data_IF_203487842212
#
_entry.id   IF_203487842212
#
_cell.length_a   1.000
_cell.length_b   1.000
_cell.length_c   1.000
_cell.angle_alpha   90.00
_cell.angle_beta   90.00
_cell.angle_gamma   90.00
#
_symmetry.space_group_name_H-M   'P 1'
#
loop_
_entity.id
_entity.type
_entity.pdbx_description
1 polymer ?
#
# COMPACT_ATOMS: atom_id res chain seq x y z
N UNK A 1 9.26 -4.22 12.14
CA UNK A 1 8.42 -4.27 9.86
C UNK A 1 9.52 -5.49 9.32
N UNK A 2 10.60 -5.44 9.11
CA UNK A 2 11.72 -6.18 8.87
C UNK A 2 11.69 -8.24 9.00
N UNK A 3 11.34 -8.20 10.44
CA UNK A 3 11.36 -9.39 10.63
C UNK A 3 9.59 -9.89 10.20
N UNK A 4 8.78 -9.57 10.15
CA UNK A 4 7.51 -9.91 9.71
C UNK A 4 7.35 -9.86 8.43
N UNK A 5 7.97 -9.27 7.58
CA UNK A 5 8.53 -9.54 6.07
C UNK A 5 8.99 -10.72 5.77
N UNK A 6 10.39 -11.05 6.61
CA UNK A 6 11.11 -12.13 6.36
C UNK A 6 10.30 -13.52 6.69
N UNK A 7 9.49 -13.06 8.12
CA UNK A 7 8.45 -14.37 8.25
C UNK A 7 7.39 -14.90 7.03
N UNK A 8 6.74 -13.63 6.30
CA UNK A 8 5.88 -13.84 5.10
C UNK A 8 6.80 -13.69 4.11
N UNK A 9 7.76 -13.71 3.58
CA UNK A 9 8.44 -14.67 2.56
C UNK A 9 9.01 -15.80 3.00
N UNK A 10 9.43 -16.37 4.12
CA UNK A 10 9.48 -17.57 4.49
C UNK A 10 8.27 -18.38 4.13
N UNK A 11 6.99 -17.95 4.90
CA UNK A 11 5.76 -18.45 4.16
C UNK A 11 5.96 -18.86 2.99
N UNK A 12 5.83 -17.84 2.18
CA UNK A 12 5.62 -18.28 0.65
C UNK A 12 6.17 -19.02 -0.24
N UNK A 13 7.87 -19.09 0.09
CA UNK A 13 8.47 -19.55 -0.84
C UNK A 13 9.78 -19.78 -0.33
N UNK A 14 9.77 -20.33 1.26
CA UNK A 14 10.76 -20.80 1.97
C UNK A 14 11.80 -20.16 2.61
N UNK A 15 12.85 -20.99 3.37
CA UNK A 15 13.57 -20.17 4.28
C UNK A 15 15.04 -19.55 3.80
N UNK A 16 15.22 -19.51 2.25
CA UNK A 16 15.83 -18.82 1.94
C UNK A 16 15.50 -17.39 1.35
N UNK A 17 14.30 -17.38 1.22
CA UNK A 17 13.24 -15.91 0.79
C UNK A 17 13.22 -14.74 1.94
N UNK A 18 13.09 -15.52 3.14
CA UNK A 18 13.13 -15.07 4.24
C UNK A 18 13.89 -14.22 4.65
N UNK A 19 15.29 -15.35 4.26
CA UNK A 19 16.26 -14.63 5.13
C UNK A 19 17.26 -12.94 4.09
N UNK A 20 16.72 -13.55 2.70
CA UNK A 20 17.27 -12.39 1.79
C UNK A 20 16.43 -11.76 2.13
N UNK A 21 14.95 -11.92 2.57
CA UNK A 21 13.89 -10.40 2.80
C UNK A 21 14.37 -9.81 4.01
N UNK A 22 14.95 -10.55 4.96
CA UNK A 22 15.51 -10.10 6.17
C UNK A 22 16.93 -8.95 5.98
N UNK A 23 18.00 -9.07 4.95
CA UNK A 23 19.17 -8.71 4.60
C UNK A 23 18.23 -7.67 3.90
N UNK A 24 17.88 -7.42 2.70
CA UNK A 24 17.45 -6.22 1.83
C UNK A 24 16.60 -5.56 3.01
N UNK A 25 15.72 -6.13 3.62
CA UNK A 25 14.98 -5.19 4.69
C UNK A 25 15.75 -4.27 5.96
N UNK A 26 17.05 -5.30 6.04
CA UNK A 26 17.53 -3.91 6.79
C UNK A 26 18.64 -3.26 6.91
N UNK A 27 18.64 -3.01 5.17
CA UNK A 27 19.40 -2.09 4.62
C UNK A 27 18.78 -1.30 3.79
N UNK A 28 17.71 -1.56 3.03
CA UNK A 28 16.90 -0.68 2.70
C UNK A 28 16.23 0.28 2.74
N UNK A 29 16.63 1.84 2.56
CA UNK A 29 16.20 3.42 3.06
C UNK A 29 14.76 3.24 3.51
N UNK A 30 13.74 3.03 2.18
CA UNK A 30 12.62 3.35 2.28
C UNK A 30 11.66 2.23 3.50
N UNK A 31 12.46 1.40 3.83
CA UNK A 31 11.65 0.20 4.97
C UNK A 31 12.06 1.01 6.42
N UNK A 32 13.19 2.05 6.53
CA UNK A 32 13.08 2.60 7.97
C UNK A 32 13.38 4.00 7.83
N UNK A 33 13.30 4.61 6.93
CA UNK A 33 13.29 6.39 6.94
C UNK A 33 12.29 6.44 7.14
N UNK A 34 11.03 6.16 7.62
CA UNK A 34 10.19 6.92 8.24
C UNK A 34 10.19 6.53 9.64
N UNK A 35 11.02 5.66 10.48
CA UNK A 35 11.13 5.44 12.03
C UNK A 35 11.30 6.58 12.56
N UNK A 36 12.12 7.53 12.07
CA UNK A 36 12.86 8.85 12.82
C UNK A 36 11.86 9.76 12.91
N UNK A 37 10.08 9.75 12.34
CA UNK A 37 9.81 10.84 11.82
C UNK A 37 8.01 9.95 12.75
N UNK A 38 7.71 11.00 13.37
CA UNK A 38 5.88 11.13 13.90
C UNK A 38 5.42 11.19 13.18
N UNK A 39 5.20 9.95 12.26
CA UNK A 39 4.11 9.94 11.28
C UNK A 39 3.92 7.69 11.09
N UNK A 40 2.43 7.89 10.73
CA UNK A 40 1.79 6.29 10.50
C UNK A 40 2.77 5.27 9.83
N UNK A 41 3.38 5.49 8.83
CA UNK A 41 3.86 4.97 7.88
C UNK A 41 4.80 3.61 8.87
N UNK A 42 5.62 3.77 9.50
CA UNK A 42 6.15 2.81 10.20
C UNK A 42 5.36 1.51 11.15
N UNK A 43 4.33 2.14 11.45
CA UNK A 43 3.19 1.84 12.40
C UNK A 43 2.09 0.89 11.52
N UNK A 44 1.89 1.33 10.50
CA UNK A 44 1.08 0.65 9.33
C UNK A 44 1.52 -0.05 8.63
N UNK A 45 3.06 -0.07 8.05
CA UNK A 45 3.42 -1.12 7.39
C UNK A 45 3.39 -2.42 8.26
N UNK A 46 3.51 -2.69 9.64
CA UNK A 46 3.89 -4.00 10.03
C UNK A 46 2.20 -4.41 10.24
N UNK A 47 1.54 -3.34 10.69
CA UNK A 47 -0.03 -3.83 10.08
C UNK A 47 -0.41 -4.42 9.03
N UNK A 48 0.29 -4.04 8.17
CA UNK A 48 0.12 -4.53 6.38
C UNK A 48 0.60 -5.56 6.15
N UNK A 49 1.91 -5.35 6.69
CA UNK A 49 2.75 -7.17 6.43
C UNK A 49 2.06 -8.20 7.42
N UNK A 50 1.64 -7.82 8.66
CA UNK A 50 0.39 -8.52 8.95
C UNK A 50 -0.52 -9.32 9.00
N UNK A 51 -1.25 -8.13 8.38
CA UNK A 51 -2.79 -8.78 7.85
C UNK A 51 -2.44 -9.69 6.75
N UNK A 52 -1.11 -9.59 5.36
CA UNK A 52 -0.75 -10.24 4.53
C UNK A 52 -0.39 -11.82 5.30
N UNK A 53 0.24 -11.63 6.49
CA UNK A 53 1.29 -13.03 6.70
C UNK A 53 -0.15 -13.86 7.19
N UNK A 54 -1.33 -12.74 7.94
CA UNK A 54 -2.33 -13.39 8.47
C UNK A 54 -3.25 -14.49 7.39
N UNK A 55 -3.16 -13.64 6.57
CA UNK A 55 -4.30 -14.03 5.15
C UNK A 55 -3.66 -15.44 4.32
N UNK A 56 -2.05 -15.24 4.58
CA UNK A 56 -1.36 -16.71 3.65
C UNK A 56 -2.16 -17.88 4.55
N UNK A 57 -1.42 -17.74 6.25
CA UNK A 57 -1.55 -18.56 7.61
C UNK A 57 -3.34 -19.39 7.72
N UNK A 58 -4.42 -17.91 7.25
CA UNK A 58 -5.57 -18.41 7.01
C UNK A 58 -5.85 -19.26 5.65
N UNK A 59 -5.48 -19.38 4.94
CA UNK A 59 -5.73 -19.90 3.34
C UNK A 59 -5.27 -20.99 3.19
N UNK A 60 -3.67 -21.11 3.98
CA UNK A 60 -3.76 -22.67 4.27
C UNK A 60 -4.51 -23.73 5.41
N UNK A 61 -5.34 -23.09 6.59
CA UNK A 61 -6.36 -23.71 7.21
C UNK A 61 -7.37 -22.61 7.41
N UNK A 62 -8.12 -22.83 5.66
CA UNK A 62 -9.39 -21.69 5.78
C UNK A 62 -11.15 -21.94 6.54
N UNK A 63 -10.88 -23.46 7.15
CA UNK A 63 -11.94 -23.67 8.38
C UNK A 63 -11.77 -23.15 9.96
N UNK A 64 -9.90 -22.73 10.31
CA UNK A 64 -10.02 -22.12 11.05
C UNK A 64 -10.49 -20.98 11.13
N UNK A 65 -11.96 -20.43 11.43
CA UNK A 65 -12.69 -19.06 11.51
C UNK A 65 -11.95 -17.92 11.85
N UNK A 66 -11.38 -18.05 13.56
CA UNK A 66 -10.44 -16.87 13.76
C UNK A 66 -9.14 -16.39 13.42
N UNK A 67 -9.00 -17.24 12.76
CA UNK A 67 -7.71 -17.03 11.35
C UNK A 67 -7.67 -15.65 10.77
N UNK A 68 -9.15 -15.78 9.82
CA UNK A 68 -10.02 -14.75 9.20
C UNK A 68 -10.65 -13.58 10.28
N UNK A 69 -10.69 -13.38 11.30
CA UNK A 69 -11.19 -12.22 12.02
C UNK A 69 -9.89 -12.08 12.33
N UNK A 70 -8.62 -12.48 12.60
CA UNK A 70 -7.31 -11.64 12.92
C UNK A 70 -6.61 -11.18 11.30
N UNK A 71 -7.16 -11.13 10.25
CA UNK A 71 -7.00 -10.90 9.14
C UNK A 71 -7.57 -9.10 9.09
N UNK A 72 -9.23 -9.46 9.57
CA UNK A 72 -9.65 -8.24 9.57
C UNK A 72 -9.12 -7.00 10.77
N UNK A 73 -9.19 -7.83 11.63
CA UNK A 73 -8.78 -6.99 12.87
C UNK A 73 -6.73 -6.30 12.29
N UNK A 74 -5.90 -6.80 12.23
CA UNK A 74 -4.95 -6.21 11.67
C UNK A 74 -5.19 -5.20 10.35
N UNK A 75 -6.18 -5.77 9.33
CA UNK A 75 -6.44 -4.81 8.50
C UNK A 75 -7.34 -3.47 9.02
N UNK A 76 -8.26 -3.92 10.44
CA UNK A 76 -8.71 -2.59 10.82
C UNK A 76 -7.49 -1.90 11.12
N UNK A 77 -6.51 -1.64 12.02
CA UNK A 77 -5.75 -1.14 13.01
C UNK A 77 -4.67 -0.84 11.99
N UNK A 78 -4.49 -1.33 10.79
CA UNK A 78 -3.93 -0.43 9.23
C UNK A 78 -4.58 0.74 9.01
N UNK A 79 -6.29 0.70 8.45
CA UNK A 79 -6.92 1.84 8.29
C UNK A 79 -7.04 2.61 9.05
N UNK A 80 -7.09 2.15 10.66
CA UNK A 80 -6.96 3.45 11.21
C UNK A 80 -5.89 4.56 11.52
N UNK A 81 -4.63 3.39 10.96
CA UNK A 81 -3.60 4.39 10.94
C UNK A 81 -3.58 5.49 9.57
N UNK A 82 -4.27 4.95 8.27
CA UNK A 82 -4.06 5.83 6.89
C UNK A 82 -5.60 5.15 6.51
N UNK A 83 -6.19 6.26 5.91
CA UNK A 83 -7.76 5.57 5.69
C UNK A 83 -7.90 4.64 4.67
N UNK A 84 -6.79 5.34 3.35
CA UNK A 84 -7.04 4.24 2.31
C UNK A 84 -6.74 2.62 2.46
N UNK A 85 -6.31 2.46 3.85
CA UNK A 85 -5.75 1.24 3.77
C UNK A 85 -6.87 0.45 4.38
N UNK A 86 -8.57 1.07 4.71
CA UNK A 86 -9.65 0.26 4.54
C UNK A 86 -10.00 -0.59 3.10
N UNK A 87 -9.05 -0.20 2.33
CA UNK A 87 -9.76 -1.15 1.42
C UNK A 87 -9.00 -2.43 0.91
N UNK A 88 -7.75 -2.87 2.20
CA UNK A 88 -7.14 -3.51 1.98
C UNK A 88 -7.47 -5.19 2.47
N UNK A 89 -8.60 -5.22 3.34
CA UNK A 89 -9.22 -6.51 3.21
C UNK A 89 -10.30 -6.48 2.31
N UNK A 90 -11.49 -5.48 1.79
CA UNK A 90 -12.06 -6.20 0.64
C UNK A 90 -10.89 -6.12 -0.35
N UNK A 91 -10.25 -5.90 -0.81
CA UNK A 91 -9.10 -6.31 -2.05
C UNK A 91 -8.52 -7.59 -1.53
N UNK A 92 -8.07 -8.15 -0.37
CA UNK A 92 -7.79 -9.42 -0.02
C UNK A 92 -9.05 -10.52 -0.04
N UNK A 93 -9.93 -9.94 0.29
CA UNK A 93 -11.40 -10.94 0.58
C UNK A 93 -12.03 -11.02 -1.18
N UNK A 94 -11.98 -10.22 -2.49
CA UNK A 94 -11.94 -10.41 -3.41
C UNK A 94 -11.00 -11.61 -3.99
N UNK A 95 -9.91 -11.14 -3.44
CA UNK A 95 -9.21 -12.44 -4.28
C UNK A 95 -9.16 -13.57 -3.09
N UNK A 96 -9.71 -13.84 -2.16
CA UNK A 96 -9.81 -15.09 -1.74
C UNK A 96 -10.95 -15.74 -2.28
N UNK A 97 -12.40 -14.73 -2.70
CA UNK A 97 -13.22 -15.45 -3.26
C UNK A 97 -13.28 -16.06 -4.85
N UNK A 98 -12.15 -15.28 -5.45
CA UNK A 98 -11.48 -16.32 -6.46
C UNK A 98 -10.45 -17.15 -6.61
N UNK A 99 -10.00 -17.63 -5.08
CA UNK A 99 -9.24 -18.75 -5.21
C UNK A 99 -9.80 -20.08 -4.62
N UNK A 100 -10.30 -21.23 -5.64
CA UNK A 100 -10.90 -22.15 -5.73
C UNK A 100 -9.83 -22.79 -4.54
N UNK A 101 -8.77 -22.85 -4.42
CA UNK A 101 -7.62 -22.94 -3.91
C UNK A 101 -7.87 -23.21 -2.31
N UNK A 102 -8.82 -22.51 -1.70
CA UNK A 102 -8.89 -21.84 -0.26
C UNK A 102 -10.03 -22.75 0.61
N UNK A 103 -11.18 -23.08 -0.88
CA UNK A 103 -12.33 -24.22 -0.91
C UNK A 103 -12.89 -23.92 -1.34
N UNK A 104 -14.46 -24.57 -0.79
CA UNK A 104 -15.68 -24.54 -1.32
C UNK A 104 -15.95 -23.04 -1.54
N UNK A 105 -16.69 -22.16 -2.24
CA UNK A 105 -17.53 -20.87 -2.29
C UNK A 105 -18.24 -20.85 -1.09
N UNK A 106 -18.62 -21.70 -0.45
CA UNK A 106 -19.53 -21.06 1.33
C UNK A 106 -17.91 -20.76 2.44
N UNK A 107 -17.20 -21.61 1.91
CA UNK A 107 -15.63 -21.87 2.91
C UNK A 107 -15.59 -20.25 2.55
N UNK A 108 -15.29 -19.86 1.40
CA UNK A 108 -14.43 -18.56 0.74
C UNK A 108 -15.62 -17.45 0.91
N UNK A 109 -16.94 -17.43 1.12
CA UNK A 109 -17.86 -16.27 1.21
C UNK A 109 -17.83 -16.37 3.36
N UNK A 110 -17.67 -17.26 4.08
CA UNK A 110 -17.42 -17.42 5.55
C UNK A 110 -16.12 -16.22 5.68
N UNK A 111 -14.99 -16.72 5.19
CA UNK A 111 -14.03 -16.37 4.94
C UNK A 111 -13.66 -14.86 4.88
N UNK A 112 -14.50 -14.26 3.86
CA UNK A 112 -14.51 -12.80 3.87
C UNK A 112 -15.26 -12.14 4.70
N UNK A 113 -16.50 -13.16 5.19
CA UNK A 113 -17.44 -12.24 5.97
C UNK A 113 -16.68 -11.94 7.23
N UNK A 114 -16.07 -13.26 7.85
CA UNK A 114 -15.53 -13.03 9.38
C UNK A 114 -14.33 -11.71 9.40
N UNK A 115 -13.68 -11.80 7.63
CA UNK A 115 -12.62 -10.98 7.96
C UNK A 115 -13.33 -9.10 7.75
N UNK A 116 -13.97 -9.04 6.72
CA UNK A 116 -15.23 -7.81 6.73
C UNK A 116 -15.54 -7.54 8.44
N UNK A 117 -16.37 -8.34 8.89
CA UNK A 117 -17.35 -8.35 10.41
C UNK A 117 -15.99 -7.84 11.34
N UNK A 118 -14.95 -8.65 11.49
CA UNK A 118 -13.40 -8.20 12.48
C UNK A 118 -13.49 -6.68 12.08
N UNK A 119 -13.31 -6.31 10.96
CA UNK A 119 -12.75 -5.23 10.06
C UNK A 119 -13.85 -4.23 10.30
N UNK A 120 -15.21 -4.30 10.53
CA UNK A 120 -16.31 -2.73 10.55
C UNK A 120 -16.23 -2.68 12.10
N UNK A 121 -15.89 -3.78 13.04
CA UNK A 121 -15.63 -4.08 14.65
C UNK A 121 -14.46 -3.09 15.28
N UNK A 122 -13.72 -3.02 14.10
CA UNK A 122 -12.55 -2.31 15.14
C UNK A 122 -12.59 -1.19 14.51
N UNK A 123 -13.32 -0.64 13.75
CA UNK A 123 -13.77 0.96 12.80
C UNK A 123 -14.96 1.45 13.68
N UNK A 124 -15.80 0.69 14.05
CA UNK A 124 -17.38 0.84 14.74
C UNK A 124 -16.46 2.06 16.24
N UNK A 125 -15.85 1.97 16.88
CA UNK A 125 -15.66 2.77 18.22
C UNK A 125 -14.98 4.41 17.10
N UNK A 126 -14.63 4.15 16.53
CA UNK A 126 -14.24 5.76 15.99
C UNK A 126 -14.95 5.69 15.49
N UNK A 127 -15.60 5.23 14.70
CA UNK A 127 -17.08 6.06 13.70
C UNK A 127 -18.08 6.96 14.77
N UNK A 128 -18.23 5.67 15.83
CA UNK A 128 -19.64 6.26 16.51
C UNK A 128 -18.84 7.67 17.34
N UNK A 129 -17.29 7.56 17.53
CA UNK A 129 -17.13 8.43 18.53
C UNK A 129 -16.87 10.07 17.38
N UNK A 130 -16.51 9.72 16.08
CA UNK A 130 -16.84 11.15 15.35
C UNK A 130 -18.10 11.36 15.24
N UNK A 131 -18.80 10.51 14.68
CA UNK A 131 -20.30 10.43 14.58
C UNK A 131 -20.61 11.78 15.47
N UNK A 132 -20.55 11.24 16.82
CA UNK A 132 -21.10 12.52 17.91
C UNK A 132 -20.39 13.59 18.20
N UNK A 133 -19.09 13.93 17.50
CA UNK A 133 -18.24 15.25 17.44
C UNK A 133 -18.59 15.82 16.34
N UNK A 134 -18.64 15.48 15.17
CA UNK A 134 -18.41 15.74 14.10
C UNK A 134 -20.35 16.67 13.45
N UNK A 135 -20.23 17.66 13.02
CA UNK A 135 -21.52 18.13 12.36
C UNK A 135 -21.94 17.35 11.24
N UNK A 136 -21.29 16.82 10.39
CA UNK A 136 -20.87 16.47 9.10
C UNK A 136 -20.45 14.90 9.20
N UNK A 137 -20.94 13.90 8.17
CA UNK A 137 -20.17 12.37 8.58
C UNK A 137 -18.99 12.25 8.35
N UNK A 138 -18.15 12.05 9.92
CA UNK A 138 -16.98 11.44 8.90
C UNK A 138 -16.57 10.51 9.78
N UNK A 139 -16.41 9.41 8.77
CA UNK A 139 -16.11 7.95 8.52
C UNK A 139 -14.52 7.54 8.98
N UNK A 140 -13.29 7.76 9.00
CA UNK A 140 -12.46 7.99 8.94
C UNK A 140 -11.25 9.23 9.41
N UNK A 141 -11.40 10.17 8.89
CA UNK A 141 -10.54 11.08 8.64
C UNK A 141 -11.48 12.42 7.64
N UNK A 142 -10.92 13.79 8.38
CA UNK A 142 -11.61 15.13 7.34
C UNK A 142 -10.74 15.53 6.98
N UNK A 143 -9.15 14.87 6.44
CA UNK A 143 -7.82 15.25 5.82
C UNK A 143 -8.46 14.62 3.81
N UNK A 144 -9.44 13.93 3.94
CA UNK A 144 -9.57 13.45 2.56
C UNK A 144 -10.12 14.86 1.65
N UNK A 145 -11.07 15.40 2.61
CA UNK A 145 -11.43 16.64 1.89
C UNK A 145 -10.04 17.84 1.04
N UNK A 146 -9.63 17.84 2.21
CA UNK A 146 -7.89 19.11 1.79
C UNK A 146 -7.55 18.15 1.03
N UNK A 147 -7.00 16.75 1.22
CA UNK A 147 -6.21 16.44 -0.08
C UNK A 147 -6.49 16.40 -1.28
N UNK A 148 -7.98 16.25 -1.71
CA UNK A 148 -9.16 16.44 -2.72
C UNK A 148 -9.00 17.56 -3.50
N UNK A 149 -8.98 18.31 -2.56
CA UNK A 149 -9.37 20.30 -3.38
C UNK A 149 -7.90 20.27 -3.73
N UNK A 150 -7.17 20.53 -2.69
CA UNK A 150 -5.52 21.12 -3.09
C UNK A 150 -4.33 20.02 -4.41
N UNK A 151 -5.37 19.02 -4.75
CA UNK A 151 -4.90 18.15 -5.66
C UNK A 151 -5.88 17.91 -6.71
N UNK A 152 -7.01 19.09 -7.03
CA UNK A 152 -7.96 19.43 -7.94
C UNK A 152 -7.63 20.34 -8.64
N UNK A 153 -6.95 21.28 -8.79
CA UNK A 153 -7.06 22.18 -9.31
C UNK A 153 -5.96 22.91 -10.24
N UNK A 154 -5.91 24.10 -11.12
CA UNK A 154 -4.90 24.46 -12.39
C UNK A 154 -3.72 23.73 -12.29
N UNK A 155 -2.92 24.38 -11.34
CA UNK A 155 -1.76 23.79 -10.94
C UNK A 155 -1.39 22.59 -11.08
N UNK A 156 -2.24 21.66 -10.05
CA UNK A 156 -2.02 20.20 -9.76
C UNK A 156 -2.37 19.69 -10.98
N UNK A 157 -3.23 19.96 -12.46
CA UNK A 157 -3.42 19.51 -13.65
C UNK A 157 -3.16 20.12 -14.58
N UNK A 158 -1.64 20.64 -14.71
CA UNK A 158 -0.57 21.06 -15.77
C UNK A 158 1.00 21.54 -15.35
N UNK A 159 1.47 21.97 -16.60
CA UNK A 159 2.46 21.75 -16.68
C UNK A 159 3.50 20.48 -15.54
N UNK A 160 4.61 20.98 -14.95
CA UNK A 160 5.66 20.17 -14.45
C UNK A 160 5.11 19.97 -13.17
N UNK A 161 4.24 20.04 -12.86
CA UNK A 161 3.66 19.74 -11.35
C UNK A 161 2.66 18.65 -11.65
N UNK A 162 2.34 18.77 -12.38
CA UNK A 162 0.96 17.89 -12.44
C UNK A 162 1.01 16.66 -11.86
N UNK A 163 -0.03 16.43 -11.17
CA UNK A 163 -0.62 15.25 -10.18
C UNK A 163 0.19 15.41 -8.59
N UNK A 164 0.47 16.22 -8.37
CA UNK A 164 1.15 17.02 -6.92
C UNK A 164 -0.10 17.56 -6.24
N UNK A 165 0.31 17.99 -5.14
CA UNK A 165 -0.37 19.05 -4.12
C UNK A 165 -0.15 20.38 -3.76
N UNK A 166 -1.02 20.82 -3.43
CA UNK A 166 -0.64 22.43 -3.77
C UNK A 166 -1.69 23.12 -2.11
N UNK A 167 -1.05 22.68 -1.06
CA UNK A 167 -2.01 22.93 0.54
C UNK A 167 -1.42 24.53 0.46
N UNK A 168 -0.69 25.18 -0.36
CA UNK A 168 -0.49 26.52 0.12
C UNK A 168 -0.74 27.70 -1.17
N UNK A 169 -1.00 26.96 -1.84
CA UNK A 169 -1.88 27.98 -3.32
C UNK A 169 -3.25 28.38 -2.62
N UNK A 170 -3.78 29.98 -3.28
CA UNK A 170 -4.95 30.28 -2.52
C UNK A 170 -5.57 29.81 -3.84
N UNK A 171 -5.06 29.43 -5.23
CA UNK A 171 -5.85 28.98 -6.31
C UNK A 171 -6.45 27.56 -6.31
N UNK A 172 -5.69 26.72 -5.63
CA UNK A 172 -5.81 25.23 -4.88
C UNK A 172 -6.61 25.30 -3.73
N UNK A 173 -6.78 26.38 -2.81
CA UNK A 173 -7.73 25.83 -1.49
C UNK A 173 -8.13 27.57 -1.40
N UNK A 174 -9.27 27.10 -1.51
CA UNK A 174 -10.24 28.07 -1.73
C UNK A 174 -10.68 28.43 0.23
N UNK A 175 -11.03 29.90 0.21
CA UNK A 175 -11.55 30.09 2.02
C UNK A 175 -12.61 29.08 2.49
N UNK A 176 -11.60 28.84 3.25
CA UNK A 176 -12.57 27.83 4.34
C UNK A 176 -14.20 28.20 4.34
N UNK A 177 -15.41 27.75 4.13
CA UNK A 177 -16.64 27.57 5.25
C UNK A 177 -16.60 27.82 6.46
N UNK A 178 -18.13 28.61 6.51
CA UNK A 178 -17.96 28.41 8.87
C UNK A 178 -18.44 27.00 8.99
N UNK A 179 -17.77 26.52 10.05
CA UNK A 179 -18.18 25.24 10.80
C UNK A 179 -17.22 24.83 11.00
N UNK A 180 -17.36 23.36 11.87
CA UNK A 180 -16.57 22.42 11.60
C UNK A 180 -14.93 21.72 10.86
N UNK A 181 -14.54 21.31 11.06
CA UNK A 181 -13.48 20.21 10.29
C UNK A 181 -14.40 20.00 9.17
N UNK A 182 -15.58 19.17 9.71
CA UNK A 182 -16.28 17.74 8.69
C UNK A 182 -16.74 18.78 7.82
N UNK A 183 -17.18 19.94 7.94
CA UNK A 183 -17.98 20.92 6.81
C UNK A 183 -16.88 21.78 6.32
N UNK A 184 -15.76 21.45 6.31
CA UNK A 184 -14.94 21.67 5.49
C UNK A 184 -14.54 20.85 5.03
N UNK A 185 -14.41 20.02 5.21
CA UNK A 185 -13.82 18.60 4.27
C UNK A 185 -14.88 18.05 3.76
N UNK A 186 -16.02 18.42 3.96
CA UNK A 186 -17.42 18.35 3.05
C UNK A 186 -17.50 19.32 1.84
N UNK A 187 -17.33 20.29 2.11
CA UNK A 187 -16.84 21.80 1.17
C UNK A 187 -16.10 21.21 0.12
N UNK A 188 -14.39 20.88 0.54
CA UNK A 188 -13.74 20.42 0.01
C UNK A 188 -13.65 19.66 -1.41
N UNK A 189 -14.34 18.58 -0.67
CA UNK A 189 -14.72 17.59 -1.81
C UNK A 189 -15.73 17.99 -2.61
N UNK A 190 -17.01 18.65 -2.37
CA UNK A 190 -17.77 19.07 -3.68
C UNK A 190 -16.71 20.57 -4.00
N UNK A 191 -15.99 21.06 -4.03
CA UNK A 191 -14.90 21.60 -4.62
C UNK A 191 -14.18 21.08 -6.05
N UNK A 192 -13.90 19.93 -5.08
CA UNK A 192 -12.44 18.89 -5.96
C UNK A 192 -13.26 18.28 -6.98
N UNK A 193 -14.76 17.46 -6.61
CA UNK A 193 -15.70 16.76 -7.49
C UNK A 193 -16.08 17.79 -8.46
N UNK A 194 -16.66 18.80 -8.65
CA UNK A 194 -17.03 20.26 -9.50
C UNK A 194 -15.36 20.55 -10.39
N UNK A 195 -14.97 20.48 -10.00
CA UNK A 195 -13.30 21.04 -10.83
C UNK A 195 -12.93 19.79 -11.79
N UNK A 196 -13.10 18.24 -10.86
CA UNK A 196 -12.64 17.11 -11.81
C UNK A 196 -13.99 16.55 -12.84
N UNK A 197 -15.16 17.35 -12.76
CA UNK A 197 -16.05 17.04 -13.82
C UNK A 197 -15.89 18.19 -14.52
N UNK A 198 -15.93 19.37 -14.63
CA UNK A 198 -15.66 20.33 -15.64
C UNK A 198 -14.03 19.84 -16.59
N UNK A 199 -13.26 19.61 -15.84
CA UNK A 199 -12.09 19.09 -16.18
C UNK A 199 -11.69 17.46 -16.67
N UNK A 200 -13.04 16.76 -16.96
CA UNK A 200 -12.89 15.47 -16.87
C UNK A 200 -12.33 14.38 -17.78
N UNK A 201 -12.01 15.48 -19.25
CA UNK A 201 -10.93 15.21 -20.24
C UNK A 201 -9.14 15.08 -19.86
N UNK A 202 -9.06 16.05 -18.74
CA UNK A 202 -7.96 15.74 -18.34
C UNK A 202 -7.08 14.73 -17.38
N UNK A 203 -8.12 14.21 -16.25
CA UNK A 203 -8.43 13.57 -15.54
C UNK A 203 -7.98 12.21 -15.42
N UNK A 204 -7.78 11.77 -16.65
CA UNK A 204 -7.17 10.45 -17.25
C UNK A 204 -5.46 10.80 -16.90
N UNK A 205 -5.20 11.81 -17.66
CA UNK A 205 -3.96 12.05 -17.70
C UNK A 205 -3.27 12.29 -16.33
N UNK A 206 -4.10 13.32 -15.50
CA UNK A 206 -3.80 13.38 -13.97
C UNK A 206 -3.44 12.53 -13.26
N UNK A 207 -4.50 11.16 -13.36
CA UNK A 207 -4.20 10.25 -12.89
C UNK A 207 -3.19 9.39 -12.83
N UNK A 208 -2.67 9.17 -14.19
CA UNK A 208 -1.23 8.33 -14.81
C UNK A 208 -0.32 9.25 -14.10
N UNK A 209 0.23 10.71 -14.40
CA UNK A 209 1.04 10.98 -13.26
C UNK A 209 0.57 11.38 -11.76
N UNK A 210 -0.71 10.53 -11.14
CA UNK A 210 -0.34 10.69 -9.54
C UNK A 210 0.34 9.39 -9.60
N UNK A 211 0.27 8.28 -10.14
CA UNK A 211 1.04 6.97 -10.47
C UNK A 211 1.75 6.83 -10.45
N UNK A 212 2.36 7.23 -11.65
CA UNK A 212 3.74 7.54 -12.02
C UNK A 212 4.36 8.24 -10.83
N UNK A 213 4.46 9.21 -10.11
CA UNK A 213 4.64 9.77 -8.95
C UNK A 213 4.93 9.10 -8.04
N UNK A 214 4.10 8.21 -7.85
CA UNK A 214 3.56 7.73 -6.37
C UNK A 214 4.97 6.32 -6.64
N UNK A 215 4.62 5.28 -7.99
CA UNK A 215 5.41 4.67 -7.92
C UNK A 215 6.83 4.85 -8.32
N UNK A 216 7.90 6.52 -8.24
CA UNK A 216 8.48 7.01 -8.87
C UNK A 216 9.13 6.82 -10.06
N UNK A 217 8.02 6.70 -10.81
CA UNK A 217 8.39 6.39 -12.48
C UNK A 217 8.34 7.37 -13.70
N UNK A 218 7.43 8.73 -12.76
CA UNK A 218 7.36 10.14 -13.17
C UNK A 218 8.00 11.16 -12.29
N UNK A 219 9.12 11.96 -13.20
CA UNK A 219 9.39 13.05 -12.41
C UNK A 219 10.23 12.88 -10.88
N UNK A 220 10.82 11.43 -10.72
CA UNK A 220 11.51 11.08 -9.13
C UNK A 220 12.27 12.08 -8.29
N UNK A 221 12.97 13.16 -9.33
CA UNK A 221 13.54 14.10 -8.56
C UNK A 221 13.11 15.34 -7.88
N UNK A 222 11.56 15.61 -8.74
CA UNK A 222 10.54 16.19 -7.88
C UNK A 222 10.20 15.92 -6.51
N UNK A 223 9.92 14.51 -6.38
CA UNK A 223 9.67 13.64 -5.25
C UNK A 223 10.77 13.55 -3.80
N UNK A 224 12.36 13.88 -4.32
CA UNK A 224 13.18 13.64 -3.32
C UNK A 224 13.21 15.06 -2.99
N UNK A 225 12.46 16.64 -3.37
CA UNK A 225 12.65 17.51 -2.54
C UNK A 225 11.36 17.37 -1.75
N UNK A 226 9.99 17.07 -2.07
CA UNK A 226 9.32 16.97 -0.91
C UNK A 226 9.66 15.86 0.34
N UNK A 227 10.08 14.71 0.10
CA UNK A 227 10.81 14.15 1.08
C UNK A 227 11.76 14.80 1.92
N UNK A 228 11.94 15.90 1.39
CA UNK A 228 13.41 16.44 1.92
C UNK A 228 12.48 17.57 3.24
N UNK A 229 11.50 18.40 2.37
CA UNK A 229 10.34 19.08 2.87
C UNK A 229 9.61 18.48 4.22
N UNK A 230 9.23 17.13 4.14
CA UNK A 230 8.52 16.14 4.83
C UNK A 230 9.40 15.92 5.91
N UNK A 231 11.32 16.42 6.02
CA UNK A 231 11.93 16.16 6.95
C UNK A 231 13.17 14.76 7.20
N UNK A 232 12.81 14.10 5.64
CA UNK A 232 13.45 13.07 5.18
C UNK A 232 15.08 13.64 4.78
N UNK A 233 16.18 13.05 5.20
CA UNK A 233 17.16 13.14 4.73
C UNK A 233 17.64 13.33 3.68
N UNK A 234 18.20 14.20 2.53
CA UNK A 234 18.10 13.85 0.92
C UNK A 234 19.26 12.52 0.74
N UNK A 235 20.52 12.45 1.32
CA UNK A 235 20.86 11.50 0.86
C UNK A 235 20.17 9.82 1.26
N UNK A 236 19.50 9.73 2.25
CA UNK A 236 18.38 8.60 2.75
C UNK A 236 17.83 8.43 1.61
N UNK A 237 16.98 9.36 1.23
CA UNK A 237 15.49 9.35 -0.09
C UNK A 237 16.12 8.71 -1.52
N UNK A 238 17.73 9.71 -1.53
CA UNK A 238 18.12 9.19 -2.88
C UNK A 238 18.58 8.22 -3.04
N UNK A 239 19.35 7.43 -1.93
CA UNK A 239 19.91 6.01 -1.67
C UNK A 239 18.66 4.92 -1.45
N UNK A 240 17.47 5.74 -1.13
CA UNK A 240 16.15 4.97 -1.30
C UNK A 240 15.76 4.76 -2.61
N UNK A 241 16.06 5.54 -4.01
CA UNK A 241 15.74 5.63 -5.20
C UNK A 241 16.57 4.85 -5.78
N UNK A 242 17.88 4.65 -5.49
CA UNK A 242 18.79 3.79 -6.15
C UNK A 242 18.23 2.59 -5.91
N UNK A 243 18.33 1.85 -4.62
CA UNK A 243 17.92 0.59 -4.22
C UNK A 243 16.49 0.35 -5.01
N UNK A 244 15.85 1.44 -4.76
CA UNK A 244 14.34 0.92 -5.47
C UNK A 244 13.98 0.54 -6.79
N UNK A 245 14.69 0.69 -7.95
CA UNK A 245 14.58 0.44 -9.41
C UNK A 245 14.93 -1.03 -9.49
N UNK A 246 16.05 -1.41 -8.66
CA UNK A 246 16.68 -2.64 -8.91
C UNK A 246 15.56 -3.68 -8.32
N UNK A 247 14.95 -3.55 -7.04
CA UNK A 247 14.19 -4.18 -6.13
C UNK A 247 12.95 -4.33 -7.13
N UNK A 248 12.40 -3.44 -8.05
CA UNK A 248 11.12 -3.38 -8.39
C UNK A 248 11.24 -3.99 -9.87
N UNK A 249 12.00 -4.03 -10.51
CA UNK A 249 12.48 -5.19 -11.41
C UNK A 249 12.68 -6.00 -10.94
N UNK A 250 13.47 -6.47 -9.52
CA UNK A 250 13.27 -7.94 -8.99
C UNK A 250 11.90 -8.23 -8.21
N UNK A 251 10.89 -7.32 -7.96
CA UNK A 251 9.51 -8.08 -7.62
C UNK A 251 8.78 -8.18 -8.67
N UNK A 252 8.92 -7.84 -10.02
CA UNK A 252 7.93 -8.11 -10.94
C UNK A 252 8.68 -9.74 -11.66
N UNK A 253 9.94 -9.83 -11.71
CA UNK A 253 10.12 -11.56 -12.06
C UNK A 253 10.15 -12.34 -10.71
N UNK A 254 10.13 -11.66 -9.85
CA UNK A 254 9.37 -13.05 -8.14
C UNK A 254 8.43 -13.07 -8.73
N UNK A 255 7.16 -12.15 -8.95
CA UNK A 255 5.81 -12.24 -9.24
C UNK A 255 5.72 -12.84 -10.12
N UNK A 256 6.05 -12.62 -11.25
CA UNK A 256 6.10 -13.59 -12.88
C UNK A 256 6.25 -15.04 -12.02
N UNK A 257 7.74 -15.40 -11.58
CA UNK A 257 8.16 -16.78 -11.09
C UNK A 257 6.63 -17.29 -10.43
N UNK A 258 5.89 -16.81 -9.39
CA UNK A 258 5.07 -16.94 -8.40
C UNK A 258 3.84 -17.64 -9.57
N UNK A 259 3.44 -16.87 -10.31
CA UNK A 259 2.93 -16.64 -11.33
C UNK A 259 2.84 -18.03 -12.02
N UNK A 260 3.99 -18.28 -13.08
CA UNK A 260 4.51 -19.77 -13.48
C UNK A 260 4.04 -20.90 -12.85
N UNK A 261 4.64 -20.58 -11.21
CA UNK A 261 4.49 -21.76 -10.54
C UNK A 261 2.89 -22.10 -9.74
N UNK A 262 2.09 -21.18 -10.18
CA UNK A 262 0.85 -21.22 -9.73
C UNK A 262 0.62 -20.86 -8.75
N UNK A 263 1.20 -20.17 -7.63
CA UNK A 263 0.95 -20.04 -6.35
C UNK A 263 0.30 -18.21 -6.31
N UNK A 264 -0.34 -18.49 -5.02
CA UNK A 264 -1.60 -17.29 -5.32
C UNK A 264 -0.76 -16.08 -4.42
N UNK A 265 -0.38 -14.99 -5.39
CA UNK A 265 0.39 -14.28 -5.30
C UNK A 265 -0.50 -13.31 -4.64
N UNK A 266 -1.81 -13.06 -5.27
CA UNK A 266 -2.79 -12.16 -4.87
C UNK A 266 -2.59 -11.16 -3.62
N UNK A 267 -2.55 -11.62 -2.65
CA UNK A 267 -2.28 -10.68 -0.90
C UNK A 267 -0.91 -9.68 -0.73
N UNK A 268 -0.28 -10.42 -2.00
CA UNK A 268 0.90 -10.19 -2.33
C UNK A 268 0.92 -8.37 -3.25
N UNK A 269 0.22 -8.70 -3.88
CA UNK A 269 -0.21 -7.70 -5.11
C UNK A 269 -1.41 -6.64 -3.75
N UNK A 270 -1.96 -6.87 -3.32
CA UNK A 270 -3.04 -6.20 -2.69
C UNK A 270 -2.86 -4.84 -2.03
N UNK A 271 -1.28 -4.59 -1.12
CA UNK A 271 -0.87 -3.49 -0.72
C UNK A 271 -0.54 -2.74 -1.66
N UNK A 272 0.59 -2.86 -2.73
CA UNK A 272 0.64 -2.31 -4.07
C UNK A 272 -0.69 -1.42 -4.77
N UNK A 273 -1.94 -2.44 -4.78
CA UNK A 273 -3.05 -1.95 -5.49
C UNK A 273 -4.14 -0.79 -4.50
N UNK A 274 -3.50 -1.23 -3.05
CA UNK A 274 -4.41 -0.33 -2.47
C UNK A 274 -3.82 1.27 -2.47
N UNK A 275 -2.67 1.04 -2.14
CA UNK A 275 -1.57 2.44 -2.52
C UNK A 275 -2.28 3.26 -3.58
N UNK A 276 -2.14 2.68 -5.10
CA UNK A 276 -2.54 2.65 -6.19
C UNK A 276 -3.47 3.64 -6.23
N UNK A 277 -4.81 3.29 -5.38
CA UNK A 277 -6.17 3.24 -5.58
C UNK A 277 -6.16 4.82 -4.86
N UNK A 278 -5.75 4.23 -3.53
CA UNK A 278 -5.50 5.45 -2.81
C UNK A 278 -4.60 7.31 -3.48
N UNK A 279 -3.62 7.38 -4.13
CA UNK A 279 -3.12 7.63 -5.36
C UNK A 279 -4.10 8.27 -6.14
N UNK A 280 -5.09 7.89 -6.60
CA UNK A 280 -5.94 7.89 -7.97
C UNK A 280 -6.99 9.44 -7.36
N UNK A 281 -7.64 9.02 -6.08
CA UNK A 281 -8.01 10.20 -5.12
C UNK A 281 -7.58 11.02 -4.97
N UNK A 282 -6.48 11.37 -4.33
CA UNK A 282 -5.46 11.90 -3.84
C UNK A 282 -4.57 12.63 -4.39
N UNK A 283 -3.40 12.11 -4.66
CA UNK A 283 -1.87 12.85 -4.76
C UNK A 283 -0.64 11.97 -5.19
N UNK A 284 0.07 12.28 -5.83
CA UNK A 284 1.18 10.96 -6.20
C UNK A 284 2.49 11.83 -5.61
N UNK A 285 2.64 11.23 -4.15
CA UNK A 285 3.86 10.90 -3.27
C UNK A 285 4.25 9.79 -3.21
N UNK A 286 5.90 9.27 -3.11
CA UNK A 286 6.82 8.30 -2.63
C UNK A 286 6.11 7.84 -1.38
N UNK A 287 5.53 8.92 0.04
CA UNK A 287 5.01 8.38 1.21
C UNK A 287 4.16 7.54 1.53
N UNK A 288 3.40 7.38 -0.06
CA UNK A 288 1.45 6.96 -0.07
C UNK A 288 2.01 5.40 -0.41
N UNK A 289 3.20 4.89 -0.65
CA UNK A 289 4.07 3.59 -1.37
C UNK A 289 4.11 3.16 0.10
N UNK A 290 4.40 3.68 1.27
CA UNK A 290 5.43 3.10 2.22
C UNK A 290 4.91 1.64 2.34
N UNK A 291 2.99 1.66 2.59
CA UNK A 291 2.71 0.14 3.27
C UNK A 291 3.05 -0.79 1.92
N UNK A 292 3.06 -0.49 0.64
CA UNK A 292 3.85 -1.34 0.06
C UNK A 292 4.93 -1.70 -0.49
N UNK A 293 6.38 -1.10 0.07
CA UNK A 293 7.54 -1.18 0.13
C UNK A 293 8.09 -2.61 0.53
N UNK A 294 7.37 -2.88 1.58
CA UNK A 294 7.78 -4.54 2.14
C UNK A 294 7.83 -5.70 0.85
N UNK A 295 6.64 -5.31 0.26
CA UNK A 295 6.33 -6.68 -0.94
C UNK A 295 6.96 -6.37 -1.60
N UNK A 296 7.55 -5.53 -2.76
CA UNK A 296 8.85 -5.31 -2.96
C UNK A 296 10.41 -5.86 -2.95
N UNK A 297 10.15 -5.55 -1.90
CA UNK A 297 11.41 -6.33 -0.81
C UNK A 297 11.34 -8.07 -1.01
N UNK A 298 9.65 -8.36 -0.62
CA UNK A 298 9.56 -10.11 -0.47
C UNK A 298 9.53 -10.64 -2.09
N UNK A 299 9.59 -9.88 -3.21
CA UNK A 299 9.12 -10.06 -4.07
C UNK A 299 10.70 -10.33 -4.67
N UNK A 300 10.86 -9.63 -4.76
CA UNK A 300 12.56 -9.16 -4.98
C UNK A 300 13.45 -10.83 -4.14
N UNK A 301 13.23 -10.35 -3.05
CA UNK A 301 13.87 -12.07 -2.45
C UNK A 301 13.39 -13.10 -2.79
N UNK A 302 12.18 -13.57 -3.61
CA UNK A 302 11.47 -14.61 -3.88
C UNK A 302 12.15 -14.81 -5.37
N UNK A 303 12.53 -13.61 -5.90
CA UNK A 303 13.43 -13.78 -7.77
C UNK A 303 14.91 -14.66 -7.00
N UNK A 304 15.40 -13.51 -6.13
CA UNK A 304 16.74 -14.13 -6.18
C UNK A 304 16.79 -15.19 -5.25
N UNK A 305 15.69 -15.93 -4.92
CA UNK A 305 15.76 -17.38 -3.82
C UNK A 305 15.66 -18.90 -5.35
N UNK A 306 15.10 -18.26 -6.08
CA UNK A 306 14.51 -19.23 -7.08
C UNK A 306 16.40 -18.82 -8.24
N UNK A 307 16.65 -17.97 -8.21
CA UNK A 307 18.15 -17.94 -9.17
C UNK A 307 18.93 -19.00 -8.60
N UNK A 308 18.91 -19.14 -7.05
CA UNK A 308 20.09 -19.74 -6.35
C UNK A 308 19.82 -21.14 -6.52
N UNK A 309 18.96 -21.94 -6.56
CA UNK A 309 18.01 -23.08 -6.96
C UNK A 309 18.90 -23.83 -8.33
N UNK A 310 18.40 -22.99 -8.99
CA UNK A 310 19.11 -23.29 -10.33
C UNK A 310 20.15 -23.82 -10.61
N UNK A 311 21.23 -22.65 -9.96
CA UNK A 311 22.64 -22.48 -9.78
C UNK A 311 23.26 -24.24 -8.66
N UNK A 312 22.67 -24.58 -7.76
CA UNK A 312 22.89 -25.55 -7.52
C UNK A 312 22.19 -27.01 -8.08
N UNK A 313 20.98 -27.15 -9.11
CA UNK A 313 20.74 -27.98 -9.42
C UNK A 313 22.32 -28.58 -10.68
N UNK A 314 22.41 -27.42 -11.20
CA UNK A 314 23.63 -27.86 -12.30
C UNK A 314 24.82 -27.93 -11.89
N UNK A 315 25.26 -27.93 -10.46
CA UNK A 315 26.29 -28.34 -9.96
C UNK A 315 26.21 -29.77 -9.92
N UNK A 316 25.35 -30.44 -9.40
CA UNK A 316 25.14 -31.58 -9.01
C UNK A 316 25.04 -32.27 -10.24
N UNK A 317 25.08 -32.05 -11.47
CA UNK A 317 24.63 -32.60 -13.12
C UNK A 317 26.17 -33.34 -13.54
N UNK A 318 27.61 -32.24 -13.00
CA UNK A 318 28.40 -32.24 -13.41
C UNK A 318 29.02 -33.78 -13.70
N UNK A 319 29.53 -34.30 -15.02
CA UNK A 319 29.99 -35.85 -15.01
C UNK A 319 31.17 -36.31 -14.60
N UNK A 320 32.06 -34.82 -14.69
CA UNK A 320 33.27 -35.03 -14.05
C UNK A 320 33.90 -35.88 -12.70
N UNK A 321 32.74 -36.31 -11.79
CA UNK A 321 33.01 -36.73 -10.59
C UNK A 321 32.56 -38.06 -10.51
N UNK A 322 32.63 -39.31 -11.51
CA UNK A 322 33.02 -40.21 -11.50
C UNK A 322 34.20 -41.02 -11.58
#
# INVERSE_FOLDING_TARGET
>A
MVLLSALLAREVAGDRAGLITAFIGAIYPFLWVNDGLIMSESFTGVAVVGTVLATYKAARSPNQWWRWLLVGLLGGISALGRAELVLLVPVIAAGVLLAPRIGAIRVRLIASALAGVALLLVLAPWFIYNSSRFEKRVILSTNDGLAMVASNCDEAYSGNVIGLTFLRSADCLPAPPRGDQSVVAEEYRRVAFKYMSENASRVPIVVLARLGRDWSLFRPADMLSWNVAEGRPRWVTSLGLVFYYPLLLGAFVGAFILWRRKRWIWPLLAPGLVVSLGAIFAYGQIRFRAPAEPFIVILCAIALSAIGRQGASNRNEDPLTQ
#
